data_IF_956582331059
#
_entry.id   IF_956582331059
#
_cell.length_a   1.000
_cell.length_b   1.000
_cell.length_c   1.000
_cell.angle_alpha   90.00
_cell.angle_beta   90.00
_cell.angle_gamma   90.00
#
_symmetry.space_group_name_H-M   'P 1'
#
loop_
_entity.id
_entity.type
_entity.pdbx_description
1 polymer ?
#
# COMPACT_ATOMS: atom_id res chain seq x y z
N UNK A 1 -17.07 13.62 6.15
CA UNK A 1 -18.33 14.39 6.73
C UNK A 1 -19.26 14.69 5.48
N UNK A 2 -20.74 14.42 5.26
CA UNK A 2 -21.01 14.61 4.34
C UNK A 2 -22.20 15.59 4.81
N UNK A 3 -21.33 16.84 4.72
CA UNK A 3 -22.15 18.53 5.43
C UNK A 3 -23.52 18.55 4.83
N UNK A 4 -23.98 18.48 3.79
CA UNK A 4 -25.44 18.20 3.59
C UNK A 4 -26.63 17.69 4.14
N UNK A 5 -26.00 16.62 4.61
CA UNK A 5 -26.79 15.72 5.95
C UNK A 5 -26.70 16.74 7.17
N UNK A 6 -25.94 17.29 7.82
CA UNK A 6 -25.78 18.08 9.02
C UNK A 6 -26.72 19.40 8.88
N UNK A 7 -26.69 19.90 7.63
CA UNK A 7 -27.52 21.07 7.15
C UNK A 7 -28.81 20.87 7.28
N UNK A 8 -29.34 19.57 6.25
CA UNK A 8 -30.55 19.46 6.17
C UNK A 8 -31.08 18.95 7.90
N UNK A 9 -30.89 18.29 8.30
CA UNK A 9 -31.25 17.46 9.69
C UNK A 9 -31.69 18.75 10.53
N UNK A 10 -30.11 19.25 10.51
CA UNK A 10 -30.29 20.57 11.25
C UNK A 10 -31.98 21.95 10.80
N UNK A 11 -31.92 21.90 9.70
CA UNK A 11 -33.43 22.53 8.86
C UNK A 11 -34.73 21.77 9.29
N UNK A 12 -34.59 21.00 9.20
CA UNK A 12 -35.75 19.49 9.72
C UNK A 12 -36.17 20.10 11.13
N UNK A 13 -34.50 19.64 11.77
CA UNK A 13 -35.02 19.58 13.33
C UNK A 13 -35.77 21.02 13.87
N UNK A 14 -35.39 22.38 12.78
CA UNK A 14 -35.87 23.54 13.55
C UNK A 14 -37.35 23.80 12.93
N UNK A 15 -37.37 23.38 11.80
CA UNK A 15 -39.14 23.30 11.40
C UNK A 15 -40.07 22.75 12.22
N UNK A 16 -39.52 21.16 12.70
CA UNK A 16 -40.47 20.70 13.94
C UNK A 16 -40.06 21.48 15.01
N UNK A 17 -39.27 21.96 15.64
CA UNK A 17 -39.13 22.55 17.14
C UNK A 17 -40.11 23.93 16.74
N UNK A 18 -40.18 24.35 15.86
CA UNK A 18 -40.92 25.95 15.46
C UNK A 18 -43.08 25.30 15.65
N UNK A 19 -43.17 23.99 14.66
CA UNK A 19 -43.93 23.19 14.61
C UNK A 19 -44.80 23.44 15.92
N UNK A 20 -43.93 22.70 16.45
CA UNK A 20 -44.45 22.10 18.22
C UNK A 20 -44.71 22.84 19.54
N UNK A 21 -43.40 24.13 19.03
CA UNK A 21 -43.80 25.16 19.89
C UNK A 21 -44.67 25.96 19.36
N UNK A 22 -45.23 26.67 17.90
CA UNK A 22 -46.82 26.69 18.11
C UNK A 22 -47.90 25.77 18.33
N UNK A 23 -47.58 25.15 18.35
CA UNK A 23 -48.85 24.17 18.87
C UNK A 23 -48.99 23.89 20.50
N UNK A 24 -48.04 24.30 21.06
CA UNK A 24 -47.94 24.31 22.49
C UNK A 24 -48.22 25.59 23.26
N UNK A 25 -47.91 26.64 22.30
CA UNK A 25 -48.54 28.11 22.46
C UNK A 25 -50.16 28.14 22.42
N UNK A 26 -51.22 27.34 21.59
CA UNK A 26 -52.17 27.08 21.12
C UNK A 26 -52.53 26.12 22.20
N UNK A 27 -52.66 26.01 23.09
CA UNK A 27 -52.71 24.84 24.20
C UNK A 27 -53.26 23.40 23.46
N UNK A 28 -52.77 23.07 22.15
CA UNK A 28 -53.39 21.85 21.43
C UNK A 28 -51.97 20.47 22.45
N UNK A 29 -51.27 20.93 22.78
CA UNK A 29 -50.02 19.94 23.20
C UNK A 29 -49.52 20.08 24.67
N UNK A 30 -49.58 19.43 25.75
CA UNK A 30 -49.00 19.23 26.94
C UNK A 30 -47.30 19.45 26.89
N UNK A 31 -46.46 19.71 27.90
CA UNK A 31 -45.31 19.79 28.01
C UNK A 31 -44.93 18.68 27.50
N UNK A 32 -45.35 17.60 28.32
CA UNK A 32 -44.80 16.22 28.09
C UNK A 32 -44.96 15.45 26.63
N UNK A 33 -46.08 15.70 26.45
CA UNK A 33 -46.29 15.32 25.05
C UNK A 33 -45.37 15.85 23.77
N UNK A 34 -45.17 17.07 24.11
CA UNK A 34 -44.30 18.37 22.97
C UNK A 34 -43.10 17.49 23.24
N UNK A 35 -42.47 16.89 24.33
CA UNK A 35 -41.00 16.40 24.15
C UNK A 35 -40.79 14.63 23.42
N UNK A 36 -42.04 14.02 23.68
CA UNK A 36 -42.24 13.07 23.13
C UNK A 36 -42.55 13.17 21.59
N UNK A 37 -43.29 13.96 21.26
CA UNK A 37 -42.78 14.53 19.79
C UNK A 37 -42.41 14.48 19.15
N UNK A 38 -41.26 15.18 19.89
CA UNK A 38 -40.00 15.66 19.22
C UNK A 38 -38.72 14.26 19.54
N UNK A 39 -38.89 13.85 19.95
CA UNK A 39 -38.21 12.42 19.95
C UNK A 39 -39.06 11.63 19.40
N UNK A 40 -39.58 11.35 19.20
CA UNK A 40 -40.51 10.27 17.56
C UNK A 40 -40.30 10.87 16.59
N UNK A 41 -39.79 12.42 16.38
CA UNK A 41 -39.76 12.97 14.85
C UNK A 41 -38.41 12.33 14.77
N UNK A 42 -37.45 12.96 15.78
CA UNK A 42 -35.85 12.72 15.77
C UNK A 42 -35.34 11.21 15.34
N UNK A 43 -36.22 10.41 16.00
CA UNK A 43 -36.23 8.82 15.09
C UNK A 43 -36.82 8.61 13.82
N UNK A 44 -37.81 9.07 13.84
CA UNK A 44 -38.32 9.22 12.62
C UNK A 44 -37.59 9.50 10.90
N UNK A 45 -36.74 10.69 11.99
CA UNK A 45 -36.00 11.27 10.78
C UNK A 45 -34.58 10.50 10.50
N UNK A 46 -34.37 10.11 11.46
CA UNK A 46 -32.99 9.15 11.60
C UNK A 46 -33.47 7.63 11.25
N UNK A 47 -34.31 6.95 11.15
CA UNK A 47 -34.30 6.36 10.05
C UNK A 47 -35.23 6.30 8.91
N UNK A 48 -35.75 7.24 8.08
CA UNK A 48 -36.17 7.36 6.84
C UNK A 48 -34.22 8.17 6.42
N UNK A 49 -34.07 8.79 6.82
CA UNK A 49 -32.13 9.07 6.34
C UNK A 49 -31.52 7.87 6.41
N UNK A 50 -31.32 6.78 7.01
CA UNK A 50 -30.74 5.55 7.12
C UNK A 50 -31.19 4.67 5.95
N UNK A 51 -32.52 4.78 5.74
CA UNK A 51 -33.20 3.37 4.79
C UNK A 51 -33.44 3.93 3.71
N UNK A 52 -33.50 5.67 3.46
CA UNK A 52 -34.09 5.71 2.46
C UNK A 52 -32.84 6.51 1.50
N UNK A 53 -32.71 7.50 2.57
CA UNK A 53 -31.52 9.39 2.05
C UNK A 53 -30.31 8.61 1.59
N UNK A 54 -29.58 7.88 2.75
CA UNK A 54 -28.13 7.33 2.20
C UNK A 54 -28.07 5.92 1.20
N UNK A 55 -28.84 5.40 0.87
CA UNK A 55 -28.97 4.29 -0.18
C UNK A 55 -29.28 5.15 -1.25
N UNK A 56 -29.97 6.39 -1.49
CA UNK A 56 -30.22 7.32 -3.40
C UNK A 56 -29.12 8.29 -3.01
N UNK A 57 -28.47 8.12 -2.24
CA UNK A 57 -27.04 9.28 -2.52
C UNK A 57 -26.23 8.19 -3.19
N UNK A 58 -25.95 6.88 -2.17
CA UNK A 58 -25.13 6.05 -3.47
C UNK A 58 -25.28 6.29 -4.39
N UNK A 59 -26.66 5.61 -4.74
CA UNK A 59 -27.46 5.72 -6.34
C UNK A 59 -27.09 7.08 -7.06
N UNK A 60 -27.06 7.71 -5.93
CA UNK A 60 -26.50 9.41 -7.37
C UNK A 60 -25.34 9.54 -7.71
N UNK A 61 -24.33 9.30 -7.10
CA UNK A 61 -23.43 8.91 -7.97
C UNK A 61 -23.23 7.81 -8.79
N UNK A 62 -24.07 7.22 -9.45
CA UNK A 62 -24.27 6.21 -10.22
C UNK A 62 -23.30 5.28 -10.81
N UNK A 63 -22.17 5.08 -9.72
CA UNK A 63 -20.98 3.87 -9.80
C UNK A 63 -21.42 2.72 -8.46
N UNK A 64 -21.11 2.01 -9.35
CA UNK A 64 -21.27 0.51 -8.29
C UNK A 64 -20.18 0.19 -7.27
N UNK A 65 -20.31 0.06 -6.29
CA UNK A 65 -18.98 0.09 -5.08
C UNK A 65 -17.49 -0.32 -5.65
N UNK A 66 -17.64 -1.46 -6.51
CA UNK A 66 -16.49 -2.14 -7.65
C UNK A 66 -16.26 -1.03 -7.99
N UNK A 67 -17.22 0.34 -9.17
CA UNK A 67 -16.56 1.41 -10.07
C UNK A 67 -15.97 2.33 -9.36
N UNK A 68 -16.44 2.27 -7.88
CA UNK A 68 -15.57 3.49 -7.03
C UNK A 68 -14.34 2.72 -6.11
N UNK A 69 -13.86 1.49 -6.03
CA UNK A 69 -13.25 0.87 -5.48
C UNK A 69 -11.56 0.89 -7.01
N UNK A 70 -12.46 0.51 -7.99
CA UNK A 70 -11.78 0.69 -9.29
C UNK A 70 -10.84 2.34 -9.79
N UNK A 71 -12.07 3.25 -9.28
CA UNK A 71 -11.62 4.68 -9.57
C UNK A 71 -10.55 5.04 -8.57
N UNK A 72 -10.40 4.90 -7.37
CA UNK A 72 -9.05 4.68 -6.41
C UNK A 72 -7.92 4.32 -6.69
N UNK A 73 -8.25 2.73 -7.49
CA UNK A 73 -6.89 2.10 -6.90
C UNK A 73 -6.64 2.58 -8.46
N UNK A 74 -7.08 2.77 -9.31
CA UNK A 74 -6.33 3.13 -10.58
C UNK A 74 -5.57 4.33 -10.97
N UNK A 75 -5.69 4.88 -9.63
CA UNK A 75 -4.87 6.47 -9.60
C UNK A 75 -3.34 6.26 -9.55
N UNK A 76 -3.20 4.87 -9.06
CA UNK A 76 -1.85 4.34 -8.60
C UNK A 76 -1.33 3.34 -10.12
N UNK A 77 -0.48 4.08 -11.01
CA UNK A 77 -0.02 3.33 -12.00
C UNK A 77 0.19 1.64 -12.44
N UNK A 78 0.93 1.11 -11.04
CA UNK A 78 1.11 -0.38 -10.80
C UNK A 78 -0.18 -0.98 -10.62
N UNK A 79 -1.68 -0.31 -10.19
CA UNK A 79 -2.57 -1.28 -10.22
C UNK A 79 -3.14 -1.12 -11.96
N UNK A 80 -3.00 -0.14 -12.69
CA UNK A 80 -3.22 0.24 -14.18
C UNK A 80 -2.99 -0.87 -14.87
N UNK A 81 -1.29 -1.40 -14.39
CA UNK A 81 -0.77 -2.70 -15.22
C UNK A 81 -1.47 -3.56 -14.51
N UNK A 82 -1.61 -3.81 -13.34
CA UNK A 82 -2.51 -5.01 -12.84
C UNK A 82 -3.36 -5.44 -13.52
N UNK A 83 -4.89 -4.37 -13.49
CA UNK A 83 -5.74 -4.67 -14.63
C UNK A 83 -5.63 -4.77 -15.99
N UNK A 84 -4.68 -4.20 -16.59
CA UNK A 84 -4.28 -4.34 -18.15
C UNK A 84 -3.75 -5.72 -18.18
N UNK A 85 -2.66 -6.29 -17.21
CA UNK A 85 -2.19 -7.71 -17.80
C UNK A 85 -2.40 -8.88 -17.15
N UNK A 86 -3.25 -8.42 -15.37
CA UNK A 86 -3.42 -9.78 -15.14
C UNK A 86 -4.93 -9.41 -14.50
N UNK A 87 -6.14 -9.08 -15.49
CA UNK A 87 -7.31 -9.52 -15.32
C UNK A 87 -7.94 -10.31 -14.77
N UNK A 88 -7.95 -11.11 -14.25
CA UNK A 88 -8.25 -12.74 -13.49
C UNK A 88 -7.87 -11.79 -11.97
N UNK A 89 -6.43 -11.63 -11.94
CA UNK A 89 -5.82 -11.03 -10.45
C UNK A 89 -6.82 -9.91 -10.32
N UNK A 90 -6.86 -8.80 -11.03
CA UNK A 90 -7.73 -7.52 -11.02
C UNK A 90 -9.20 -8.06 -9.90
N UNK A 91 -10.28 -8.83 -10.81
CA UNK A 91 -11.25 -9.14 -10.42
C UNK A 91 -11.13 -9.70 -9.04
N UNK A 92 -10.47 -11.04 -9.17
CA UNK A 92 -9.68 -11.46 -7.11
C UNK A 92 -9.49 -10.13 -6.22
N UNK A 93 -8.68 -9.37 -6.39
CA UNK A 93 -8.38 -8.33 -5.92
C UNK A 93 -9.44 -7.38 -5.12
N UNK A 94 -9.88 -6.99 -6.17
CA UNK A 94 -11.36 -6.32 -5.99
C UNK A 94 -12.56 -6.80 -5.14
N UNK A 95 -12.90 -8.01 -5.47
CA UNK A 95 -14.29 -8.74 -4.94
C UNK A 95 -13.40 -8.96 -3.38
N UNK A 96 -12.52 -9.70 -3.04
CA UNK A 96 -11.91 -9.85 -1.76
C UNK A 96 -11.52 -8.35 -0.93
N UNK A 97 -11.16 -7.71 -1.54
CA UNK A 97 -11.39 -6.24 -0.90
C UNK A 97 -12.69 -5.71 -0.63
N UNK A 98 -13.77 -5.60 -1.19
CA UNK A 98 -14.89 -5.26 -0.85
C UNK A 98 -15.72 -6.33 0.13
N UNK A 99 -15.12 -7.48 -0.18
CA UNK A 99 -15.66 -8.71 0.99
C UNK A 99 -14.93 -8.32 2.38
N UNK A 100 -13.37 -8.34 2.67
CA UNK A 100 -13.52 -7.50 3.36
C UNK A 100 -14.03 -6.32 4.18
N UNK A 101 -13.99 -5.52 3.24
CA UNK A 101 -15.00 -4.24 4.17
C UNK A 101 -16.14 -4.28 4.39
N UNK A 102 -16.87 -4.98 3.78
CA UNK A 102 -18.51 -5.96 3.97
C UNK A 102 -18.68 -6.33 5.50
N UNK A 103 -17.11 -6.70 5.63
CA UNK A 103 -16.94 -7.97 6.53
C UNK A 103 -16.65 -6.67 7.85
N UNK A 104 -16.76 -4.81 7.73
CA UNK A 104 -16.29 -4.48 9.09
C UNK A 104 -14.90 -4.20 9.12
N UNK A 105 -13.82 -4.74 7.92
CA UNK A 105 -12.29 -4.64 8.15
C UNK A 105 -12.01 -3.13 7.95
N UNK A 106 -10.72 -2.70 8.54
CA UNK A 106 -10.24 -1.44 8.43
C UNK A 106 -9.86 -1.21 7.41
N UNK A 107 -9.33 -0.03 6.62
CA UNK A 107 -8.52 0.28 5.43
C UNK A 107 -7.09 -0.69 5.79
N UNK A 108 -6.64 -0.52 6.57
CA UNK A 108 -5.37 -0.87 7.13
C UNK A 108 -5.05 -2.53 7.03
N UNK A 109 -6.31 -3.13 7.31
CA UNK A 109 -6.62 -4.74 7.49
C UNK A 109 -6.66 -4.79 6.25
N UNK A 110 -7.40 -4.62 5.24
CA UNK A 110 -7.37 -4.86 3.94
C UNK A 110 -6.34 -4.58 3.37
N UNK A 111 -5.77 -3.34 2.89
CA UNK A 111 -4.33 -3.34 2.79
C UNK A 111 -3.29 -3.91 3.26
N UNK A 112 -3.02 -4.62 4.45
CA UNK A 112 -2.35 -5.49 4.71
C UNK A 112 -2.49 -7.10 4.18
N UNK A 113 -3.64 -7.39 3.69
CA UNK A 113 -4.37 -8.32 2.77
C UNK A 113 -3.48 -8.83 1.49
N UNK A 114 -3.60 -7.64 0.90
CA UNK A 114 -3.60 -7.29 -0.55
C UNK A 114 -2.52 -6.83 -0.97
N UNK A 115 -1.85 -6.25 -0.01
CA UNK A 115 -0.35 -5.74 -0.13
C UNK A 115 0.97 -6.79 -0.81
N UNK A 116 0.46 -7.86 0.35
CA UNK A 116 1.35 -8.97 -0.09
C UNK A 116 1.63 -9.73 -1.36
N UNK A 117 0.01 -10.00 -2.04
CA UNK A 117 -0.42 -10.37 -3.34
C UNK A 117 0.26 -9.63 -4.20
N UNK A 118 -0.03 -8.39 -3.84
CA UNK A 118 0.76 -7.83 -5.22
C UNK A 118 2.15 -6.93 -5.68
N UNK A 119 2.61 -7.51 -4.12
CA UNK A 119 4.39 -7.40 -4.40
C UNK A 119 4.77 -8.83 -4.78
N UNK A 120 3.70 -9.93 -4.55
CA UNK A 120 4.65 -11.23 -5.30
C UNK A 120 4.47 -10.94 -6.38
N UNK A 121 3.31 -10.52 -7.40
CA UNK A 121 3.55 -10.31 -8.50
C UNK A 121 4.57 -8.94 -8.91
N UNK A 122 4.86 -7.84 -8.94
CA UNK A 122 5.86 -7.00 -8.60
C UNK A 122 7.17 -8.23 -8.52
N UNK A 123 7.73 -9.01 -7.53
CA UNK A 123 8.89 -9.21 -7.77
C UNK A 123 9.01 -10.37 -8.66
N UNK A 124 8.07 -10.90 -9.02
CA UNK A 124 8.08 -12.14 -9.97
C UNK A 124 8.41 -11.18 -11.67
N UNK A 125 8.17 -10.16 -11.56
CA UNK A 125 7.87 -9.64 -12.58
C UNK A 125 9.98 -8.64 -13.39
N UNK A 126 10.44 -8.39 -11.95
CA UNK A 126 11.56 -8.20 -12.09
C UNK A 126 12.92 -9.59 -12.57
N UNK A 127 11.93 -10.36 -12.73
CA UNK A 127 12.72 -12.08 -13.24
C UNK A 127 12.72 -11.38 -14.79
N UNK A 128 11.66 -10.82 -15.62
CA UNK A 128 11.25 -11.16 -16.43
C UNK A 128 11.84 -9.01 -17.25
N UNK A 129 11.74 -8.51 -16.18
CA UNK A 129 12.59 -7.20 -16.76
C UNK A 129 13.53 -7.15 -17.70
N UNK A 130 13.44 -6.14 -18.28
CA UNK A 130 15.32 -5.58 -19.15
C UNK A 130 15.93 -5.00 -17.82
N UNK A 131 17.04 -5.45 -18.06
CA UNK A 131 18.51 -5.44 -17.02
C UNK A 131 18.46 -3.77 -16.95
N UNK A 132 18.03 -2.52 -17.43
CA UNK A 132 18.06 -1.05 -16.23
C UNK A 132 16.63 -1.61 -16.30
N UNK A 133 15.15 -1.88 -16.15
CA UNK A 133 14.10 -1.76 -15.12
C UNK A 133 14.65 -1.98 -13.93
N UNK A 134 15.06 -3.23 -13.72
CA UNK A 134 15.80 -4.26 -12.84
C UNK A 134 17.27 -2.83 -11.77
N UNK A 135 17.84 -2.22 -12.70
CA UNK A 135 19.00 -1.82 -11.95
C UNK A 135 18.14 -0.64 -11.45
N UNK A 136 16.97 0.36 -12.02
CA UNK A 136 16.53 1.45 -11.66
C UNK A 136 15.66 1.08 -10.99
N UNK A 137 15.01 -0.30 -10.65
CA UNK A 137 14.02 -0.46 -9.42
C UNK A 137 15.37 -0.72 -8.05
N UNK A 138 16.40 -0.96 -8.57
CA UNK A 138 17.30 -1.04 -6.96
C UNK A 138 17.70 0.18 -6.71
N UNK A 139 17.79 1.04 -7.83
CA UNK A 139 18.83 2.56 -7.09
C UNK A 139 17.43 3.18 -6.38
N UNK A 140 16.02 3.38 -6.82
CA UNK A 140 14.88 3.84 -6.11
C UNK A 140 15.07 3.51 -4.89
N UNK A 141 14.59 1.90 -4.53
CA UNK A 141 14.91 1.15 -3.15
C UNK A 141 15.57 1.92 -2.26
N UNK A 142 17.17 1.93 -2.93
CA UNK A 142 18.21 2.18 -2.15
C UNK A 142 18.03 3.76 -1.44
N UNK A 143 17.23 4.59 -2.32
CA UNK A 143 16.72 5.77 -2.36
C UNK A 143 15.74 5.66 -1.31
N UNK A 144 14.65 5.16 -1.04
CA UNK A 144 14.10 4.49 -0.16
C UNK A 144 14.74 4.31 1.39
N UNK A 145 15.49 3.21 1.27
CA UNK A 145 16.30 2.95 2.76
C UNK A 145 16.29 3.91 2.91
N UNK A 146 18.34 5.25 2.46
CA UNK A 146 18.31 6.01 2.64
C UNK A 146 17.53 7.24 3.16
N UNK A 147 15.98 6.92 2.58
CA UNK A 147 15.35 8.14 2.92
C UNK A 147 14.65 7.67 4.22
N UNK A 148 14.71 6.88 4.48
CA UNK A 148 13.76 5.52 5.84
C UNK A 148 14.74 6.02 7.13
N UNK A 149 16.03 5.61 6.72
CA UNK A 149 17.32 5.55 7.78
C UNK A 149 17.53 7.03 8.36
N UNK A 150 16.95 8.27 7.76
CA UNK A 150 17.96 9.49 7.87
C UNK A 150 16.30 10.18 8.90
N UNK A 151 15.08 9.18 9.50
CA UNK A 151 13.81 8.81 10.16
C UNK A 151 14.45 8.23 11.45
N UNK A 152 15.24 7.54 11.49
CA UNK A 152 16.15 6.51 12.49
C UNK A 152 16.56 5.14 11.69
N UNK A 153 17.43 4.19 12.42
CA UNK A 153 17.83 3.38 12.35
C UNK A 153 16.69 1.80 12.36
N UNK A 154 16.22 2.26 13.55
CA UNK A 154 15.13 1.51 14.02
C UNK A 154 14.05 1.20 13.09
N UNK A 155 13.17 2.56 12.14
CA UNK A 155 12.58 2.42 11.11
C UNK A 155 13.03 1.59 9.84
N UNK A 156 14.32 1.84 9.82
CA UNK A 156 15.05 1.46 8.58
C UNK A 156 14.97 -0.01 8.60
N UNK A 157 15.42 -0.42 10.07
CA UNK A 157 15.23 -2.14 10.35
C UNK A 157 14.30 -2.77 10.19
N UNK A 158 12.60 -2.03 10.83
CA UNK A 158 11.43 -2.45 10.13
C UNK A 158 11.07 -2.46 8.74
N UNK A 159 11.80 -1.52 8.01
CA UNK A 159 11.16 -1.40 6.33
C UNK A 159 12.11 -2.50 5.92
N UNK A 160 13.30 -2.94 6.19
CA UNK A 160 13.82 -4.06 5.66
C UNK A 160 13.63 -5.37 5.75
N UNK A 161 13.57 -5.48 7.45
CA UNK A 161 12.70 -6.98 7.62
C UNK A 161 11.43 -6.66 8.59
N UNK A 162 10.05 -6.25 8.34
CA UNK A 162 8.91 -6.43 8.65
C UNK A 162 8.75 -7.24 9.80
N UNK A 163 9.09 -9.04 9.07
CA UNK A 163 8.50 -9.75 10.14
C UNK A 163 9.33 -9.72 11.21
N UNK A 164 10.58 -8.78 11.85
CA UNK A 164 11.38 -9.21 12.57
C UNK A 164 10.99 -8.54 13.90
N UNK A 165 10.65 -7.26 13.38
CA UNK A 165 9.83 -5.47 14.24
C UNK A 165 8.38 -5.15 14.03
N UNK A 166 8.10 -5.77 13.25
CA UNK A 166 6.89 -5.53 12.60
C UNK A 166 7.20 -4.25 11.23
N UNK A 167 6.46 -4.13 10.80
CA UNK A 167 6.63 -3.12 9.87
C UNK A 167 6.20 -1.62 9.68
N UNK A 168 6.85 -0.95 8.86
CA UNK A 168 6.57 0.63 9.08
C UNK A 168 5.60 0.98 8.17
N UNK A 169 4.87 2.34 8.03
CA UNK A 169 4.27 2.68 6.92
C UNK A 169 5.11 4.00 6.05
N UNK A 170 5.51 3.35 4.94
CA UNK A 170 6.81 4.16 4.74
C UNK A 170 5.58 5.86 3.40
N UNK A 171 4.98 6.27 3.91
CA UNK A 171 4.25 7.32 3.42
C UNK A 171 4.37 8.27 4.12
N UNK A 172 4.82 7.83 5.51
CA UNK A 172 4.62 8.46 6.80
C UNK A 172 6.36 9.52 7.09
N UNK A 173 7.06 8.28 5.81
CA UNK A 173 8.41 8.55 5.85
C UNK A 173 9.07 9.10 4.97
N UNK A 174 8.87 8.59 4.10
CA UNK A 174 9.24 9.00 2.55
C UNK A 174 8.71 9.90 1.70
N UNK A 175 9.70 10.86 1.46
CA UNK A 175 9.06 11.84 0.48
C UNK A 175 7.73 11.65 -0.87
N UNK A 176 6.67 12.17 -1.19
CA UNK A 176 5.74 11.91 -2.17
C UNK A 176 6.65 11.30 -3.47
N UNK A 177 7.52 12.64 -3.31
CA UNK A 177 8.60 12.32 -4.73
C UNK A 177 9.01 10.71 -5.32
N UNK A 178 9.82 10.41 -3.57
CA UNK A 178 10.30 9.57 -4.04
C UNK A 178 9.41 8.15 -4.32
N UNK A 179 8.30 8.51 -3.42
CA UNK A 179 7.03 7.71 -3.74
C UNK A 179 6.43 7.67 -4.92
N UNK A 180 6.15 8.64 -5.87
CA UNK A 180 5.69 8.84 -7.12
C UNK A 180 6.81 8.32 -8.11
N UNK A 181 8.13 8.14 -8.10
CA UNK A 181 8.86 7.51 -8.50
C UNK A 181 9.29 5.97 -8.54
N UNK A 182 8.97 5.69 -7.37
CA UNK A 182 9.15 4.00 -6.99
C UNK A 182 7.58 3.93 -8.18
N UNK A 183 6.38 4.54 -8.00
CA UNK A 183 4.94 3.77 -8.28
C UNK A 183 5.28 3.95 -9.60
N UNK A 184 6.07 4.70 -10.63
CA UNK A 184 5.81 4.67 -11.99
C UNK A 184 7.18 3.96 -12.27
N UNK A 185 7.85 3.72 -12.16
CA UNK A 185 9.40 2.72 -12.07
C UNK A 185 8.70 1.32 -12.29
N UNK A 186 8.14 1.21 -10.81
CA UNK A 186 7.56 -0.34 -10.51
C UNK A 186 6.79 -0.56 -12.20
N UNK A 187 5.83 0.63 -12.06
CA UNK A 187 4.70 0.28 -13.47
C UNK A 187 5.58 0.03 -14.75
N UNK A 188 6.38 0.50 -14.90
CA UNK A 188 7.40 1.02 -16.09
C UNK A 188 7.61 -0.64 -16.53
N UNK A 189 8.44 -1.00 -15.29
CA UNK A 189 9.24 -2.40 -15.09
C UNK A 189 8.36 -3.71 -15.53
N UNK A 190 7.10 -3.28 -14.55
CA UNK A 190 5.93 -4.79 -14.91
C UNK A 190 5.77 -4.40 -16.60
N UNK A 191 5.24 -3.37 -16.91
CA UNK A 191 4.98 -3.47 -18.51
C UNK A 191 6.45 -3.74 -19.36
N UNK A 192 7.38 -3.49 -18.89
CA UNK A 192 8.40 -4.07 -19.78
C UNK A 192 8.95 -5.58 -19.76
N UNK A 193 8.22 -6.24 -18.63
CA UNK A 193 8.72 -7.64 -18.34
C UNK A 193 7.36 -8.54 -18.68
N UNK A 194 6.77 -7.89 -19.72
CA UNK A 194 5.66 -8.50 -20.52
C UNK A 194 5.75 -8.46 -21.69
N UNK A 195 4.82 -9.07 -22.56
CA UNK A 195 5.02 -9.57 -24.11
C UNK A 195 6.36 -10.47 -24.72
N UNK A 196 6.55 -10.11 -26.09
CA UNK A 196 7.35 -11.27 -26.83
C UNK A 196 8.85 -10.84 -26.06
N UNK A 197 9.41 -9.47 -26.08
CA UNK A 197 10.78 -8.71 -25.54
C UNK A 197 11.13 -8.94 -24.42
N UNK A 198 10.11 -9.54 -23.56
CA UNK A 198 10.41 -9.91 -22.03
C UNK A 198 12.01 -10.24 -21.93
N UNK A 199 12.71 -9.99 -20.83
CA UNK A 199 13.79 -10.91 -20.40
C UNK A 199 13.47 -12.16 -20.09
N UNK A 200 14.17 -13.10 -19.96
CA UNK A 200 14.23 -14.59 -19.98
C UNK A 200 15.72 -15.24 -19.34
N UNK A 201 15.64 -15.23 -18.50
CA UNK A 201 16.45 -15.32 -16.98
C UNK A 201 17.52 -17.08 -17.49
N UNK A 202 18.91 -16.74 -17.46
CA UNK A 202 19.29 -18.13 -17.94
C UNK A 202 20.07 -18.74 -16.72
N UNK A 203 19.99 -20.15 -17.17
CA UNK A 203 21.13 -20.57 -16.02
C UNK A 203 22.78 -20.00 -15.63
N UNK A 204 23.15 -19.50 -17.11
CA UNK A 204 24.24 -18.95 -17.26
C UNK A 204 24.45 -17.68 -17.04
N UNK A 205 23.29 -16.83 -16.48
CA UNK A 205 22.75 -15.56 -15.90
C UNK A 205 23.27 -15.94 -14.93
N UNK A 206 22.43 -16.71 -14.14
CA UNK A 206 22.11 -17.22 -12.68
C UNK A 206 23.38 -17.60 -11.78
N UNK A 207 24.08 -18.17 -12.43
CA UNK A 207 25.46 -18.51 -12.18
C UNK A 207 26.46 -17.70 -12.38
N UNK A 208 26.32 -16.62 -13.32
CA UNK A 208 26.84 -15.18 -13.40
C UNK A 208 26.77 -14.56 -11.89
N UNK A 209 25.54 -14.50 -11.83
CA UNK A 209 24.79 -13.74 -10.39
C UNK A 209 25.57 -13.97 -9.36
N UNK A 210 25.68 -15.45 -9.06
CA UNK A 210 25.97 -16.34 -8.08
C UNK A 210 27.49 -15.80 -7.89
N UNK A 211 28.67 -15.84 -8.83
CA UNK A 211 30.17 -15.35 -8.68
C UNK A 211 30.30 -13.90 -8.48
N UNK A 212 29.10 -13.00 -9.22
CA UNK A 212 29.46 -11.50 -8.84
C UNK A 212 29.26 -10.68 -7.86
N UNK A 213 27.64 -11.98 -6.73
CA UNK A 213 27.57 -11.62 -5.55
C UNK A 213 28.94 -12.45 -4.60
N UNK A 214 29.55 -13.25 -5.24
CA UNK A 214 30.63 -13.50 -4.30
C UNK A 214 31.95 -12.81 -4.17
N UNK A 215 32.36 -11.56 -5.48
CA UNK A 215 32.97 -10.65 -5.46
C UNK A 215 32.54 -9.47 -4.62
N UNK A 216 31.68 -9.40 -4.12
CA UNK A 216 31.12 -8.30 -3.23
C UNK A 216 31.38 -9.09 -1.64
N UNK A 217 30.92 -9.79 -1.18
CA UNK A 217 31.30 -10.39 -0.31
C UNK A 217 32.19 -9.90 0.63
N UNK A 218 33.79 -10.33 0.15
CA UNK A 218 35.02 -9.60 0.79
C UNK A 218 35.10 -8.40 1.14
N UNK A 219 34.09 -7.60 0.79
CA UNK A 219 33.96 -6.05 0.19
C UNK A 219 33.63 -5.83 1.83
N UNK A 220 31.92 -6.46 1.86
CA UNK A 220 31.16 -6.13 3.35
C UNK A 220 32.16 -7.11 4.42
N UNK A 221 32.63 -7.98 4.08
CA UNK A 221 33.12 -8.51 5.10
C UNK A 221 34.73 -7.79 5.52
N UNK A 222 35.77 -7.35 4.98
CA UNK A 222 36.33 -6.14 5.42
C UNK A 222 35.93 -4.92 6.20
N UNK A 223 34.27 -4.29 5.85
CA UNK A 223 34.20 -3.21 6.54
C UNK A 223 33.24 -3.76 8.23
N UNK A 224 32.42 -5.18 8.22
CA UNK A 224 31.57 -5.55 8.88
C UNK A 224 31.90 -6.58 9.60
N UNK A 225 32.89 -7.23 9.33
CA UNK A 225 33.43 -8.48 9.87
C UNK A 225 32.51 -9.66 10.24
N UNK A 226 32.28 -10.22 11.14
CA UNK A 226 31.13 -10.82 11.69
C UNK A 226 29.78 -10.59 11.16
N UNK A 227 29.82 -9.52 11.63
CA UNK A 227 28.27 -8.89 11.41
C UNK A 227 27.51 -8.80 10.14
N UNK A 228 28.32 -9.39 8.69
CA UNK A 228 27.66 -9.83 7.34
C UNK A 228 26.71 -11.05 7.86
N UNK A 229 27.01 -11.66 8.91
CA UNK A 229 26.35 -12.96 8.81
C UNK A 229 24.78 -12.69 9.22
N UNK A 230 24.31 -11.20 9.93
CA UNK A 230 22.80 -10.64 10.06
C UNK A 230 22.04 -10.46 8.59
N UNK A 231 23.13 -10.42 7.98
CA UNK A 231 22.02 -10.86 6.66
C UNK A 231 21.65 -11.74 6.49
N UNK A 232 22.00 -12.81 6.79
CA UNK A 232 21.27 -14.25 6.15
C UNK A 232 20.03 -14.23 8.15
N UNK A 233 20.34 -13.70 9.17
CA UNK A 233 19.80 -13.90 10.19
C UNK A 233 19.72 -12.44 11.07
N UNK A 234 18.70 -12.36 10.42
CA UNK A 234 18.17 -10.86 10.59
C UNK A 234 17.23 -10.34 12.01
N UNK A 235 16.71 -11.75 12.47
CA UNK A 235 16.93 -11.56 13.86
C UNK A 235 17.70 -11.35 14.89
N UNK A 236 18.77 -11.63 15.08
CA UNK A 236 20.42 -11.40 15.36
C UNK A 236 20.77 -10.48 15.49
N UNK A 237 19.94 -9.58 14.19
CA UNK A 237 20.40 -7.36 14.37
C UNK A 237 19.60 -7.14 15.27
N UNK A 238 18.46 -7.23 16.18
CA UNK A 238 17.71 -6.70 17.10
C UNK A 238 18.70 -5.58 18.29
N UNK A 239 18.85 -4.33 18.05
CA UNK A 239 20.01 -3.89 19.08
C UNK A 239 21.45 -3.81 18.13
N UNK A 240 21.03 -3.81 16.69
CA UNK A 240 22.75 -3.78 15.82
C UNK A 240 21.75 -3.22 14.76
N UNK A 241 20.32 -2.62 14.78
CA UNK A 241 19.96 -1.87 13.47
C UNK A 241 20.63 -0.85 12.21
N UNK A 242 21.65 -0.35 13.01
CA UNK A 242 22.16 1.04 11.88
C UNK A 242 23.14 0.01 11.33
N UNK A 243 23.83 -1.12 11.71
CA UNK A 243 24.69 -1.82 11.06
C UNK A 243 24.24 -2.46 10.25
N UNK A 244 23.05 -2.91 10.68
CA UNK A 244 21.78 -4.14 9.57
C UNK A 244 21.42 -3.03 8.51
N UNK A 245 21.25 -1.98 8.61
CA UNK A 245 20.83 -0.71 7.70
C UNK A 245 22.14 -0.08 6.76
N UNK A 246 23.00 -0.23 7.54
CA UNK A 246 24.23 0.47 6.66
C UNK A 246 24.85 -1.04 5.93
N UNK A 247 25.24 -1.86 6.33
CA UNK A 247 25.25 -3.33 5.73
C UNK A 247 24.30 -3.88 4.41
N UNK A 248 23.29 -3.53 4.58
CA UNK A 248 21.71 -3.78 3.57
C UNK A 248 21.92 -2.82 2.40
N UNK A 249 22.70 -1.68 2.44
CA UNK A 249 23.03 -0.40 1.68
C UNK A 249 24.05 -0.20 0.95
N UNK A 250 24.91 -0.76 1.69
CA UNK A 250 26.59 -1.05 1.13
C UNK A 250 26.80 -1.78 0.24
N UNK A 251 26.17 -3.27 0.64
CA UNK A 251 25.52 -4.17 -0.29
C UNK A 251 25.36 -3.88 -1.82
N UNK A 252 23.89 -3.51 -1.69
CA UNK A 252 23.18 -2.80 -2.83
C UNK A 252 24.33 -2.07 -3.92
N UNK A 253 24.39 -0.91 -2.70
CA UNK A 253 25.72 0.05 -3.70
C UNK A 253 26.81 -0.71 -4.33
N UNK A 254 27.69 -1.42 -3.61
CA UNK A 254 28.67 -2.30 -3.99
C UNK A 254 28.21 -3.09 -5.72
N UNK A 255 26.87 -3.89 -5.55
CA UNK A 255 26.05 -4.39 -6.30
C UNK A 255 26.05 -3.77 -7.88
N UNK A 256 25.21 -2.39 -7.16
CA UNK A 256 25.39 -1.10 -8.41
C UNK A 256 26.40 -0.58 -8.83
N UNK A 257 27.75 -0.42 -8.51
CA UNK A 257 28.89 -0.54 -9.49
C UNK A 257 29.00 -1.49 -10.33
N UNK A 258 28.63 -2.51 -10.32
CA UNK A 258 29.09 -4.03 -11.23
C UNK A 258 28.26 -3.21 -12.55
N UNK A 259 28.84 -3.73 -14.12
CA UNK A 259 28.66 -4.21 -15.38
C UNK A 259 26.87 -3.97 -14.87
N UNK A 260 25.80 -3.23 -16.00
CA UNK A 260 24.72 -3.11 -15.28
C UNK A 260 23.72 -4.65 -15.93
N UNK A 261 24.33 -5.58 -16.40
CA UNK A 261 23.92 -6.78 -16.83
C UNK A 261 23.82 -7.91 -15.36
N UNK A 262 25.45 -7.54 -14.84
CA UNK A 262 25.69 -8.71 -13.88
C UNK A 262 24.91 -7.72 -12.68
N UNK A 263 24.52 -6.30 -12.52
CA UNK A 263 24.12 -5.75 -11.32
C UNK A 263 22.61 -6.56 -11.49
N UNK A 264 21.94 -6.61 -12.56
CA UNK A 264 20.63 -7.07 -12.85
C UNK A 264 20.33 -8.14 -12.43
N UNK A 265 21.39 -9.37 -13.12
CA UNK A 265 21.73 -10.55 -12.60
C UNK A 265 21.30 -10.81 -11.37
N UNK A 266 22.45 -10.10 -10.32
CA UNK A 266 22.31 -10.16 -8.60
C UNK A 266 20.60 -9.51 -8.15
N UNK A 267 20.04 -8.30 -8.89
CA UNK A 267 19.35 -8.25 -8.38
C UNK A 267 17.93 -9.45 -8.33
N UNK A 268 18.08 -9.54 -9.78
CA UNK A 268 17.33 -10.76 -9.84
C UNK A 268 17.31 -12.23 -9.07
N UNK A 269 18.62 -12.64 -8.72
CA UNK A 269 18.69 -13.00 -7.72
C UNK A 269 18.35 -13.47 -6.70
N UNK A 270 18.32 -12.02 -6.37
CA UNK A 270 17.55 -12.29 -4.85
C UNK A 270 16.19 -11.91 -4.62
N UNK A 271 15.22 -11.72 -5.56
CA UNK A 271 14.16 -12.00 -5.53
C UNK A 271 13.40 -13.40 -6.30
N UNK A 272 14.38 -14.35 -6.67
CA UNK A 272 14.34 -15.61 -7.12
C UNK A 272 13.42 -16.67 -5.81
N UNK A 273 12.53 -17.48 -6.15
CA UNK A 273 12.23 -18.27 -5.54
C UNK A 273 12.70 -19.36 -4.99
N UNK A 274 14.04 -19.31 -5.46
CA UNK A 274 15.11 -20.44 -5.04
C UNK A 274 15.92 -19.22 -3.63
N UNK A 275 15.93 -18.39 -3.21
CA UNK A 275 16.62 -17.68 -2.35
C UNK A 275 14.88 -16.95 -1.32
N UNK A 276 13.98 -17.00 -1.38
CA UNK A 276 12.82 -16.89 -0.72
C UNK A 276 12.18 -18.17 0.04
#
# INVERSE_FOLDING_TARGET
MNWTHVLLAGYVGAVIAAVIGLMRKKGWVGKASGAVLMIVAIVAWNLFDVHYLIPREKAASGLSEEQQFDAVLLQMPTFQVLKEQEPAFWVHLRTQALQLKNEGKTEQQIIDTIQPQVLQIQMSRLQQAPDSHVVDYMKINLEQIAAVQKKGDDECFRFLFPQVKGGINPTRLISPDILKRRMEGDAAMMRAAYGPNKHTVTDAEKQQAMQDLQSVVPILVQRYGQDVQLMAEPHKGVGKEKVVCDLVQDMWTEVLKLPAAQAAGVIRLSVSPEMQ
#
